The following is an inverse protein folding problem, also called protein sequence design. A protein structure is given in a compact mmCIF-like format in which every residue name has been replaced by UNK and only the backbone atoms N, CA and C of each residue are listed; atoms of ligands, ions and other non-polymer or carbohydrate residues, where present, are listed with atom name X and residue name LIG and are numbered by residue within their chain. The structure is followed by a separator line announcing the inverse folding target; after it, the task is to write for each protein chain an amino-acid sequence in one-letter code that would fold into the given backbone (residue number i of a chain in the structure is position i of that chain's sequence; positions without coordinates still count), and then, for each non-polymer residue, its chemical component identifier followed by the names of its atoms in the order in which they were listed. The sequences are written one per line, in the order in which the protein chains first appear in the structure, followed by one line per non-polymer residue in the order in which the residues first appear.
data_IF_352406082070
#
_entry.id   IF_352406082070
#
_cell.length_a   1.000
_cell.length_b   1.000
_cell.length_c   1.000
_cell.angle_alpha   90.00
_cell.angle_beta   90.00
_cell.angle_gamma   90.00
#
_symmetry.space_group_name_H-M   'P 1'
#
loop_
_entity.id
_entity.type
_entity.pdbx_description
1 polymer ?
#
# COMPACT_ATOMS: atom_id res chain seq x y z
N UNK A 1 -14.68 -1.40 59.49
CA UNK A 1 -13.58 -0.74 58.67
C UNK A 1 -13.56 -1.73 57.45
N UNK A 2 -13.65 -1.89 56.54
CA UNK A 2 -13.22 -1.70 55.04
C UNK A 2 -12.32 -1.24 53.92
N UNK A 3 -10.84 -2.13 54.23
CA UNK A 3 -10.04 -0.70 53.63
C UNK A 3 -9.98 -1.45 52.46
N UNK A 4 -10.81 -0.85 50.91
CA UNK A 4 -10.89 -0.83 49.66
C UNK A 4 -9.30 -0.72 49.34
N UNK A 5 -8.69 -1.60 48.96
CA UNK A 5 -7.16 -1.61 48.09
C UNK A 5 -7.53 -1.53 46.63
N UNK A 6 -7.61 -0.04 46.27
CA UNK A 6 -7.59 0.58 44.92
C UNK A 6 -6.37 0.00 44.31
N UNK A 7 -5.70 -1.10 43.34
CA UNK A 7 -4.95 -1.43 42.89
C UNK A 7 -5.02 -0.70 41.55
N UNK A 8 -4.20 0.02 41.05
CA UNK A 8 -3.98 0.76 40.17
C UNK A 8 -3.27 0.32 39.39
N UNK A 9 -3.45 -0.45 38.35
CA UNK A 9 -2.71 -1.23 37.11
C UNK A 9 -2.25 -0.13 36.68
N UNK A 10 -1.19 0.35 36.81
CA UNK A 10 -0.70 0.72 35.97
C UNK A 10 0.08 0.19 34.55
N UNK A 11 -0.68 0.27 33.98
CA UNK A 11 -0.60 -0.27 32.54
C UNK A 11 0.52 0.55 31.38
N UNK A 12 1.90 0.15 32.01
CA UNK A 12 3.06 0.01 31.77
C UNK A 12 3.47 0.08 30.15
N UNK A 13 2.33 0.62 29.23
CA UNK A 13 2.97 0.86 28.04
C UNK A 13 4.75 0.54 28.12
N UNK A 14 4.45 -0.94 27.50
CA UNK A 14 6.01 -1.58 27.09
C UNK A 14 6.14 -0.80 25.84
N UNK A 15 7.50 0.26 25.78
CA UNK A 15 7.78 0.88 24.71
C UNK A 15 7.88 -0.25 23.64
N UNK A 16 7.17 0.28 22.51
CA UNK A 16 7.60 -0.86 21.25
C UNK A 16 8.49 -0.94 20.59
N UNK A 17 9.69 -1.51 20.61
CA UNK A 17 11.04 -1.49 20.03
C UNK A 17 11.21 -1.81 19.12
N UNK A 18 11.42 -1.09 18.23
CA UNK A 18 12.13 -0.92 16.79
C UNK A 18 12.89 -2.17 16.54
N UNK A 19 12.78 -2.99 15.46
CA UNK A 19 13.76 -3.66 15.43
C UNK A 19 15.00 -2.81 15.03
N UNK A 20 16.23 -2.93 15.03
CA UNK A 20 17.29 -2.23 14.59
C UNK A 20 17.72 -3.09 13.12
N UNK A 21 17.48 -4.24 12.84
CA UNK A 21 17.78 -5.02 11.83
C UNK A 21 16.96 -4.13 10.72
N UNK A 22 18.41 -3.64 9.21
CA UNK A 22 17.64 -2.90 7.96
C UNK A 22 17.85 -1.85 8.34
N UNK A 23 18.03 -0.83 9.47
CA UNK A 23 17.94 0.18 9.47
C UNK A 23 19.85 1.03 9.72
N UNK A 24 19.88 2.15 9.54
CA UNK A 24 21.10 2.79 9.36
C UNK A 24 21.08 3.50 11.07
N UNK A 25 21.90 3.39 11.60
CA UNK A 25 22.24 3.80 13.42
C UNK A 25 21.34 4.86 13.56
N UNK A 26 21.70 6.14 12.30
CA UNK A 26 20.34 7.12 12.67
C UNK A 26 19.27 7.37 12.71
N UNK A 27 18.92 6.25 11.34
CA UNK A 27 17.64 6.07 11.19
C UNK A 27 16.62 5.55 12.10
N UNK A 28 17.04 4.51 12.59
CA UNK A 28 16.84 3.80 13.30
C UNK A 28 16.57 4.65 15.06
N UNK A 29 17.58 5.24 15.48
CA UNK A 29 17.44 6.10 16.61
C UNK A 29 16.46 7.31 16.30
N UNK A 30 16.40 7.78 15.38
CA UNK A 30 15.03 8.96 14.60
C UNK A 30 13.78 8.06 15.14
N UNK A 31 13.48 7.06 14.04
CA UNK A 31 12.07 6.39 14.38
C UNK A 31 11.76 5.85 15.77
N UNK A 32 12.61 4.92 16.36
CA UNK A 32 12.89 5.20 18.16
C UNK A 32 12.02 6.38 18.48
N UNK A 33 12.97 7.54 19.04
CA UNK A 33 12.65 8.48 19.22
C UNK A 33 11.13 8.65 18.73
N UNK A 34 10.89 8.81 17.64
CA UNK A 34 9.35 8.95 17.18
C UNK A 34 8.20 8.09 17.88
N UNK A 35 8.87 6.83 17.91
CA UNK A 35 8.14 5.86 18.40
C UNK A 35 7.85 6.30 19.91
N UNK A 36 8.68 6.78 20.83
CA UNK A 36 8.66 6.71 22.38
C UNK A 36 7.78 7.93 22.47
N UNK A 37 7.59 8.89 21.85
CA UNK A 37 6.54 10.34 22.18
C UNK A 37 4.84 9.49 22.33
N UNK A 38 5.10 10.22 23.61
CA UNK A 38 3.46 10.29 23.57
C UNK A 38 2.70 10.46 22.41
N UNK A 39 1.72 9.93 21.69
CA UNK A 39 0.85 9.89 21.06
C UNK A 39 -0.15 11.03 21.49
N UNK A 40 -0.23 12.05 20.72
CA UNK A 40 -0.68 12.91 21.47
C UNK A 40 -2.34 13.24 20.34
N UNK A 41 -3.63 12.72 20.68
CA UNK A 41 -4.59 12.56 20.14
C UNK A 41 -4.90 14.28 20.21
N UNK A 42 -4.16 14.77 18.73
CA UNK A 42 -4.39 16.44 18.90
C UNK A 42 -6.23 16.25 18.16
N UNK A 43 -6.84 17.00 18.60
CA UNK A 43 -8.42 17.03 18.61
C UNK A 43 -9.11 15.70 18.37
N UNK A 44 -8.94 14.45 19.30
CA UNK A 44 -9.48 13.60 19.11
C UNK A 44 -9.04 12.63 17.97
N UNK A 45 -8.07 12.74 17.15
CA UNK A 45 -7.93 12.34 16.08
C UNK A 45 -6.13 11.40 16.67
N UNK A 46 -6.09 10.15 15.75
CA UNK A 46 -4.63 9.82 15.89
C UNK A 46 -4.07 10.07 14.71
N UNK A 47 -2.36 10.16 15.50
CA UNK A 47 -1.62 10.61 14.44
C UNK A 47 -1.02 9.40 13.07
N UNK A 48 -1.12 10.24 11.95
CA UNK A 48 -1.15 9.08 10.54
C UNK A 48 0.55 9.35 10.28
N UNK A 49 0.71 7.63 9.37
CA UNK A 49 1.72 7.56 8.88
C UNK A 49 1.36 7.20 7.40
N UNK A 50 2.17 7.91 6.37
CA UNK A 50 1.63 7.34 5.33
C UNK A 50 3.00 6.70 4.56
N UNK A 51 2.70 5.51 4.04
CA UNK A 51 3.82 4.90 3.48
C UNK A 51 3.25 4.90 1.77
N UNK A 52 4.98 5.08 1.05
CA UNK A 52 4.41 4.46 -0.89
C UNK A 52 4.76 2.77 -0.34
N UNK A 53 3.99 2.33 -1.52
CA UNK A 53 4.13 0.81 -1.45
C UNK A 53 5.27 0.30 -2.01
N UNK A 54 5.41 0.71 -3.21
CA UNK A 54 6.46 0.02 -4.53
C UNK A 54 8.08 0.33 -4.47
N UNK A 55 8.93 -0.53 -3.77
CA UNK A 55 10.31 -0.19 -3.39
C UNK A 55 10.29 0.52 -2.66
N UNK A 56 9.12 0.54 -1.73
CA UNK A 56 8.87 1.23 -0.15
C UNK A 56 8.74 0.15 0.75
N UNK A 57 7.41 -0.22 1.01
CA UNK A 57 7.05 -1.38 1.60
C UNK A 57 7.60 -2.64 1.29
N UNK A 58 7.46 -3.10 -0.09
CA UNK A 58 8.30 -4.49 -0.52
C UNK A 58 9.32 -3.67 -1.65
N UNK A 59 10.38 -4.67 -1.62
CA UNK A 59 11.57 -4.20 -3.32
C UNK A 59 10.72 -4.53 -3.91
N UNK A 60 9.76 -5.40 -4.52
CA UNK A 60 9.44 -5.36 -6.27
C UNK A 60 8.16 -4.20 -6.68
N UNK A 61 7.35 -4.47 -7.64
CA UNK A 61 6.95 -3.66 -8.23
C UNK A 61 5.00 -4.23 -8.58
N UNK A 62 4.41 -4.06 -7.61
CA UNK A 62 3.19 -5.18 -7.71
C UNK A 62 2.75 -4.73 -8.79
N UNK A 63 2.60 -3.31 -9.98
CA UNK A 63 1.48 -3.81 -11.11
C UNK A 63 2.45 -4.50 -12.10
N UNK A 64 3.71 -4.71 -12.11
CA UNK A 64 4.74 -5.31 -13.01
C UNK A 64 4.39 -6.74 -12.77
N UNK A 65 4.30 -7.01 -10.95
CA UNK A 65 3.80 -8.46 -10.97
C UNK A 65 2.51 -9.18 -11.23
N UNK A 66 1.62 -8.18 -11.18
CA UNK A 66 0.38 -8.01 -11.30
C UNK A 66 -0.03 -8.52 -13.10
N UNK A 67 0.46 -7.77 -13.25
CA UNK A 67 0.17 -7.58 -15.42
C UNK A 67 0.74 -9.05 -15.50
N UNK A 68 1.88 -9.39 -15.38
CA UNK A 68 2.86 -10.51 -15.44
C UNK A 68 2.02 -11.61 -15.46
N UNK A 69 1.24 -11.91 -14.19
CA UNK A 69 0.31 -12.98 -14.04
C UNK A 69 -0.75 -12.89 -15.29
N UNK A 70 -1.84 -11.70 -15.50
CA UNK A 70 -2.41 -11.49 -16.81
C UNK A 70 -2.11 -12.10 -17.77
N UNK A 71 -1.04 -11.34 -18.27
CA UNK A 71 -0.23 -12.05 -19.30
C UNK A 71 -0.14 -12.97 -19.76
N UNK A 72 0.51 -14.28 -18.68
CA UNK A 72 0.84 -15.39 -18.48
C UNK A 72 -0.68 -16.58 -18.74
N UNK A 73 -1.71 -15.81 -17.77
CA UNK A 73 -3.37 -16.56 -17.97
C UNK A 73 -3.83 -15.87 -19.68
N UNK A 74 -2.99 -14.76 -20.41
CA UNK A 74 -3.83 -14.57 -21.86
C UNK A 74 -4.93 -14.02 -22.10
N UNK A 75 -4.81 -13.27 -20.55
CA UNK A 75 -6.38 -12.03 -20.07
C UNK A 75 -6.12 -10.50 -20.06
N UNK A 76 -4.40 -10.08 -20.86
CA UNK A 76 -4.46 -9.12 -21.48
C UNK A 76 -3.12 -9.57 -22.44
N UNK A 77 -2.82 -8.59 -23.32
CA UNK A 77 -2.42 -8.80 -24.42
C UNK A 77 -0.23 -8.55 -24.25
N UNK A 78 0.72 -9.50 -24.20
CA UNK A 78 1.72 -9.35 -23.49
C UNK A 78 2.89 -7.99 -24.65
N UNK A 79 2.35 -7.98 -25.92
CA UNK A 79 3.18 -7.12 -27.03
C UNK A 79 2.88 -5.61 -26.13
N UNK A 80 1.67 -5.45 -26.06
CA UNK A 80 0.63 -4.42 -25.64
C UNK A 80 0.93 -4.19 -24.49
N UNK A 81 1.34 -4.93 -23.18
CA UNK A 81 1.93 -4.53 -22.02
C UNK A 81 3.40 -4.14 -22.00
N UNK A 82 4.22 -5.02 -22.65
CA UNK A 82 5.45 -4.26 -22.93
C UNK A 82 5.41 -3.32 -23.93
N UNK A 83 5.29 -2.95 -24.20
CA UNK A 83 5.06 -1.65 -25.16
C UNK A 83 4.65 -0.49 -24.20
N UNK A 84 3.52 -0.44 -23.28
CA UNK A 84 3.40 0.64 -22.28
C UNK A 84 4.28 0.39 -21.28
N UNK A 85 5.14 -0.58 -20.78
CA UNK A 85 5.93 -0.60 -19.51
C UNK A 85 7.41 0.48 -20.36
N UNK A 86 7.79 0.12 -21.68
CA UNK A 86 8.78 0.50 -22.28
C UNK A 86 8.76 1.88 -22.57
N UNK A 87 7.53 2.07 -22.93
CA UNK A 87 7.29 3.95 -23.29
C UNK A 87 7.07 4.02 -22.06
N UNK A 88 6.40 3.94 -20.63
CA UNK A 88 6.49 4.15 -19.65
C UNK A 88 7.91 4.68 -19.10
N UNK A 89 8.88 3.55 -19.12
CA UNK A 89 10.14 3.83 -18.70
C UNK A 89 11.03 4.98 -19.36
N UNK A 90 10.91 5.60 -20.92
CA UNK A 90 11.62 5.98 -21.51
C UNK A 90 10.99 7.50 -21.70
N UNK A 91 9.31 7.60 -21.06
CA UNK A 91 9.10 9.00 -21.11
C UNK A 91 9.56 10.01 -19.99
N UNK A 92 9.67 11.30 -20.66
CA UNK A 92 9.62 12.35 -20.04
C UNK A 92 8.49 12.58 -18.39
N UNK A 93 9.08 12.79 -16.78
CA UNK A 93 8.06 13.18 -16.39
C UNK A 93 6.76 13.33 -16.80
N UNK A 94 6.61 14.09 -17.35
CA UNK A 94 5.11 15.04 -17.98
C UNK A 94 4.15 13.88 -18.81
N UNK A 95 4.77 13.04 -19.46
CA UNK A 95 3.73 11.97 -20.20
C UNK A 95 3.93 10.84 -19.59
N UNK A 96 4.70 10.52 -17.80
CA UNK A 96 4.35 9.14 -17.51
C UNK A 96 2.86 9.04 -17.18
N UNK A 97 2.11 9.90 -16.29
CA UNK A 97 0.88 10.11 -16.61
C UNK A 97 -0.46 9.50 -17.39
N UNK A 98 -0.16 9.96 -18.50
CA UNK A 98 -0.50 8.93 -19.69
C UNK A 98 -0.46 7.24 -20.08
N UNK A 99 0.91 7.14 -20.21
CA UNK A 99 1.40 5.74 -19.95
C UNK A 99 0.61 5.29 -18.81
N UNK A 100 0.68 5.57 -17.58
CA UNK A 100 0.07 4.88 -16.80
C UNK A 100 -1.57 4.73 -16.57
N UNK A 101 -2.34 5.70 -17.46
CA UNK A 101 -3.47 5.67 -17.90
C UNK A 101 -3.55 4.76 -18.70
N UNK A 102 -2.93 4.32 -19.98
CA UNK A 102 -2.77 3.06 -20.76
C UNK A 102 -2.39 1.93 -20.25
N UNK A 103 -1.85 1.74 -19.23
CA UNK A 103 -1.12 0.75 -18.33
C UNK A 103 -3.17 -0.04 -18.11
N UNK A 104 -4.03 1.07 -17.36
CA UNK A 104 -5.57 0.48 -16.99
C UNK A 104 -5.51 0.35 -18.20
N UNK A 105 -5.79 0.83 -19.25
CA UNK A 105 -6.89 0.63 -20.04
C UNK A 105 -6.27 -0.71 -20.65
N UNK A 106 -5.59 -1.77 -20.36
CA UNK A 106 -5.31 -2.91 -20.95
C UNK A 106 -5.98 -3.92 -19.79
N UNK A 107 -6.66 -3.50 -18.82
CA UNK A 107 -7.06 -4.58 -18.46
C UNK A 107 -9.06 -4.13 -18.75
N UNK A 108 -9.20 -3.35 -19.63
CA UNK A 108 -10.75 -3.05 -20.15
C UNK A 108 -11.20 -4.69 -20.36
N UNK A 109 -12.47 -4.93 -20.10
CA UNK A 109 -13.29 -6.31 -20.32
C UNK A 109 -13.09 -7.18 -19.13
N UNK A 110 -11.71 -7.51 -18.58
CA UNK A 110 -11.76 -8.20 -17.67
C UNK A 110 -13.04 -7.83 -16.54
N UNK A 111 -12.59 -9.05 -14.95
CA UNK A 111 -13.73 -8.77 -14.31
C UNK A 111 -12.79 -8.75 -13.28
N UNK A 112 -13.92 -8.07 -11.92
CA UNK A 112 -12.69 -8.33 -10.70
C UNK A 112 -12.46 -9.61 -10.31
N UNK A 113 -13.23 -10.40 -10.34
CA UNK A 113 -12.87 -11.74 -9.77
C UNK A 113 -11.44 -12.22 -10.42
N UNK A 114 -11.26 -11.41 -11.96
CA UNK A 114 -9.93 -12.40 -12.19
C UNK A 114 -8.70 -11.28 -11.90
N UNK A 115 -9.24 -10.13 -11.86
CA UNK A 115 -7.93 -9.13 -11.05
C UNK A 115 -7.59 -10.01 -9.78
N UNK A 116 -8.23 -10.26 -8.62
CA UNK A 116 -8.36 -10.69 -8.03
C UNK A 116 -7.62 -11.87 -7.48
N UNK A 117 -7.90 -12.90 -8.50
CA UNK A 117 -7.02 -14.60 -8.82
C UNK A 117 -6.35 -13.64 -9.37
N UNK A 118 -5.48 -13.22 -10.23
CA UNK A 118 -4.51 -12.92 -10.45
C UNK A 118 -3.06 -12.08 -9.46
N UNK A 119 -4.13 -10.90 -8.67
CA UNK A 119 -3.28 -10.59 -7.44
C UNK A 119 -3.15 -11.70 -6.46
N UNK A 120 -4.21 -12.88 -6.04
CA UNK A 120 -3.42 -13.68 -5.59
C UNK A 120 -2.41 -14.65 -5.96
N UNK A 121 -2.11 -14.91 -7.23
CA UNK A 121 -1.07 -15.84 -7.52
C UNK A 121 0.22 -14.54 -7.90
N UNK A 122 0.17 -13.47 -7.86
CA UNK A 122 1.47 -12.47 -8.25
C UNK A 122 2.12 -12.50 -6.31
N UNK A 123 0.64 -12.63 -5.47
CA UNK A 123 1.52 -11.73 -4.40
C UNK A 123 1.81 -13.65 -3.78
N UNK A 124 1.21 -14.79 -3.48
CA UNK A 124 1.90 -16.37 -3.31
C UNK A 124 3.20 -16.64 -3.80
N UNK A 125 3.47 -17.85 -3.46
CA UNK A 125 4.64 -18.65 -3.11
C UNK A 125 5.78 -17.75 -3.33
N UNK A 126 7.03 -18.00 -4.16
CA UNK A 126 8.12 -17.05 -4.43
C UNK A 126 7.99 -15.67 -5.13
N UNK A 127 6.68 -15.16 -5.32
CA UNK A 127 6.07 -14.01 -6.01
C UNK A 127 6.45 -12.87 -5.05
N UNK A 128 5.66 -11.56 -5.03
CA UNK A 128 5.60 -10.73 -4.57
C UNK A 128 5.45 -10.40 -3.01
N UNK A 129 5.12 -11.61 -2.37
CA UNK A 129 4.85 -11.38 -0.77
C UNK A 129 6.45 -11.70 -0.43
N UNK A 130 7.07 -12.43 -1.17
CA UNK A 130 8.43 -12.48 -0.57
C UNK A 130 9.22 -11.60 -0.85
N UNK A 131 9.16 -10.52 -1.08
CA UNK A 131 9.78 -9.11 -1.36
C UNK A 131 9.54 -8.00 0.04
N UNK A 132 8.61 -8.49 0.62
CA UNK A 132 8.03 -7.47 1.66
C UNK A 132 9.43 -7.54 2.84
N UNK A 133 9.21 -5.97 2.65
CA UNK A 133 10.66 -5.56 3.73
C UNK A 133 10.85 -5.76 5.09
N UNK A 134 11.41 -6.89 5.82
CA UNK A 134 10.76 -6.96 7.37
C UNK A 134 11.16 -5.66 8.08
N UNK A 135 12.07 -4.73 7.83
CA UNK A 135 12.23 -3.16 8.52
C UNK A 135 11.21 -2.86 8.29
N UNK A 136 10.18 -2.66 7.10
CA UNK A 136 9.00 -1.81 7.28
C UNK A 136 8.02 -2.45 7.82
N UNK A 137 7.72 -4.07 7.83
CA UNK A 137 6.69 -4.50 8.44
C UNK A 137 6.69 -4.62 9.47
N UNK A 138 7.90 -4.32 10.27
CA UNK A 138 8.51 -4.32 11.71
C UNK A 138 7.97 -2.56 12.13
N UNK A 139 8.27 -1.57 11.34
CA UNK A 139 7.70 -0.28 11.61
C UNK A 139 6.51 -0.22 11.49
N UNK A 140 5.63 -0.56 10.66
CA UNK A 140 4.18 -0.65 10.66
C UNK A 140 3.46 -0.70 11.81
N UNK A 141 4.53 -2.13 11.91
CA UNK A 141 3.64 -2.84 13.62
C UNK A 141 3.50 -2.13 14.67
N UNK A 142 4.77 -1.59 15.03
CA UNK A 142 5.55 -0.43 15.61
C UNK A 142 4.59 0.42 15.80
N UNK A 143 3.75 1.06 14.66
CA UNK A 143 3.16 2.32 14.45
C UNK A 143 1.95 2.52 14.84
N UNK A 144 1.39 1.02 14.03
CA UNK A 144 -0.13 0.78 14.92
C UNK A 144 0.08 0.49 16.33
N UNK A 145 0.81 0.03 17.00
CA UNK A 145 0.96 -0.85 17.92
C UNK A 145 0.60 0.74 18.80
N UNK A 146 1.48 1.62 18.37
CA UNK A 146 1.34 3.15 19.12
C UNK A 146 0.69 3.75 19.10
N UNK A 147 -0.39 3.40 18.15
CA UNK A 147 -1.29 4.20 18.08
C UNK A 147 -1.94 5.00 17.12
N UNK A 148 -0.75 5.00 16.06
CA UNK A 148 -0.95 5.70 14.91
C UNK A 148 -1.68 4.82 13.65
N UNK A 149 -2.61 5.85 12.79
CA UNK A 149 -3.11 5.31 11.63
C UNK A 149 -2.24 5.23 10.66
N UNK A 150 -2.17 4.39 9.92
CA UNK A 150 -0.95 3.65 8.76
C UNK A 150 -1.75 3.37 7.63
N UNK A 151 -1.60 4.61 6.69
CA UNK A 151 -2.23 4.25 5.70
C UNK A 151 -0.99 3.70 4.17
N UNK A 152 -1.55 3.04 3.37
CA UNK A 152 -0.62 2.68 1.86
C UNK A 152 -0.78 3.60 0.91
N UNK A 153 -0.20 4.37 0.28
CA UNK A 153 -0.47 5.66 -0.38
C UNK A 153 0.51 5.17 -2.07
N UNK A 154 -0.21 5.02 -3.05
CA UNK A 154 0.57 3.95 -4.22
C UNK A 154 -0.29 4.85 -5.45
N UNK A 155 0.16 4.87 -6.75
CA UNK A 155 -0.09 4.63 -7.78
C UNK A 155 -0.64 2.97 -8.55
N UNK A 156 -0.57 2.41 -7.89
CA UNK A 156 -0.73 1.08 -8.49
C UNK A 156 -2.14 0.74 -8.00
N UNK A 157 -2.84 -0.04 -8.61
CA UNK A 157 -4.21 -0.74 -8.87
C UNK A 157 -3.99 -1.03 -7.54
N UNK A 158 -6.10 -0.75 -6.93
CA UNK A 158 -5.59 -1.53 -5.83
C UNK A 158 -5.53 -3.03 -5.44
N UNK A 159 -6.49 -3.70 -6.63
CA UNK A 159 -6.42 -5.37 -6.34
C UNK A 159 -4.93 -5.60 -6.61
N UNK A 160 -3.89 -5.26 -7.01
CA UNK A 160 -2.55 -5.35 -6.95
C UNK A 160 -1.83 -5.35 -5.55
N UNK A 161 -2.49 -4.44 -4.74
CA UNK A 161 -1.39 -3.67 -4.03
C UNK A 161 -2.32 -4.32 -2.37
N UNK A 162 -3.55 -4.87 -2.22
CA UNK A 162 -4.43 -5.19 -1.17
C UNK A 162 -4.18 -6.26 0.02
N UNK A 163 -3.03 -7.54 -1.12
CA UNK A 163 -2.23 -8.56 -0.38
C UNK A 163 -1.89 -8.06 0.49
N UNK A 164 -0.53 -6.98 0.08
CA UNK A 164 0.40 -6.69 0.22
C UNK A 164 -0.02 -5.60 2.04
N UNK A 165 -0.86 -4.87 2.03
CA UNK A 165 -1.34 -4.01 2.81
C UNK A 165 -1.86 -4.86 3.98
N UNK A 166 -2.84 -6.13 3.49
CA UNK A 166 -3.27 -7.33 4.57
C UNK A 166 -2.17 -7.81 4.86
N UNK A 167 -1.32 -8.58 4.45
CA UNK A 167 0.10 -9.27 5.08
C UNK A 167 0.96 -8.15 6.06
N UNK A 168 1.03 -6.73 5.76
CA UNK A 168 0.93 -5.70 6.88
C UNK A 168 0.27 -5.20 8.07
N UNK A 169 -0.84 -6.17 8.06
CA UNK A 169 -1.85 -5.91 8.60
C UNK A 169 -2.84 -4.23 8.71
N UNK A 170 -2.55 -3.47 7.93
CA UNK A 170 -3.14 -2.64 7.22
C UNK A 170 -4.62 -2.44 6.56
N UNK A 171 -5.42 -2.38 6.73
CA UNK A 171 -6.98 -2.12 6.25
C UNK A 171 -7.20 -1.44 5.20
N UNK A 172 -7.98 -2.54 4.26
CA UNK A 172 -8.40 -2.17 3.41
C UNK A 172 -8.80 -0.25 3.01
N UNK A 173 -9.42 -0.09 3.97
CA UNK A 173 -10.06 1.67 4.07
C UNK A 173 -8.89 2.14 4.23
N UNK A 174 -7.87 1.83 4.90
CA UNK A 174 -6.05 2.86 4.79
C UNK A 174 -5.52 2.39 3.31
N UNK A 175 -5.74 2.33 2.72
CA UNK A 175 -5.15 1.71 1.42
C UNK A 175 -5.87 2.95 0.08
N UNK A 176 -4.72 3.83 -0.10
CA UNK A 176 -5.26 5.29 -0.99
C UNK A 176 -4.49 4.47 -2.39
N UNK A 177 -5.16 3.53 -3.21
CA UNK A 177 -4.23 3.18 -4.58
C UNK A 177 -5.50 3.58 -5.75
N UNK A 178 -5.08 3.42 -6.68
CA UNK A 178 -5.97 4.02 -8.10
C UNK A 178 -6.65 2.40 -7.48
N UNK A 179 -8.40 2.96 -7.62
CA UNK A 179 -9.46 2.38 -8.04
C UNK A 179 -9.85 2.45 -9.44
N UNK A 180 -9.69 0.86 -9.85
CA UNK A 180 -10.46 0.33 -11.15
C UNK A 180 -12.10 0.79 -11.03
N UNK A 181 -12.39 1.58 -12.40
CA UNK A 181 -14.28 1.72 -12.37
C UNK A 181 -14.63 0.47 -12.85
N UNK A 182 -15.51 -0.08 -12.55
CA UNK A 182 -16.45 -1.67 -12.88
C UNK A 182 -17.55 -1.09 -13.26
N UNK A 183 -18.48 -1.81 -13.73
CA UNK A 183 -20.01 -1.73 -13.75
C UNK A 183 -20.36 -3.04 -13.04
N UNK A 184 -21.91 -2.63 -12.88
CA UNK A 184 -22.64 -3.31 -11.12
C UNK A 184 -22.42 -4.80 -11.99
N UNK A 185 -21.85 -5.33 -13.17
CA UNK A 185 -21.65 -6.75 -13.00
C UNK A 185 -20.14 -7.07 -13.07
N UNK A 186 -18.87 -5.83 -12.06
CA UNK A 186 -18.24 -6.23 -12.22
C UNK A 186 -16.82 -6.17 -13.04
N UNK A 187 -17.76 -5.85 -14.23
CA UNK A 187 -16.50 -5.28 -15.84
C UNK A 187 -15.62 -4.19 -15.81
N UNK A 188 -14.55 -4.47 -15.67
CA UNK A 188 -13.50 -3.19 -15.72
C UNK A 188 -13.74 -2.64 -17.03
N UNK A 189 -13.87 -1.07 -16.81
CA UNK A 189 -14.20 -0.13 -17.71
C UNK A 189 -12.77 0.00 -18.61
N UNK A 190 -11.76 -0.31 -17.75
CA UNK A 190 -10.32 -0.02 -18.02
C UNK A 190 -9.64 1.36 -17.97
N UNK A 191 -10.37 2.18 -16.72
CA UNK A 191 -10.08 3.54 -16.39
C UNK A 191 -10.33 3.81 -14.70
N UNK A 192 -9.28 4.64 -14.32
CA UNK A 192 -9.66 4.77 -12.87
C UNK A 192 -10.96 5.73 -12.26
N UNK A 193 -11.64 5.02 -11.27
CA UNK A 193 -13.07 5.69 -10.99
C UNK A 193 -12.57 6.99 -10.46
N UNK A 194 -14.06 8.00 -10.76
CA UNK A 194 -13.79 9.17 -10.48
C UNK A 194 -13.76 9.88 -9.17
N UNK A 195 -14.39 8.18 -8.35
CA UNK A 195 -14.63 8.75 -6.87
C UNK A 195 -13.54 9.23 -5.91
N UNK A 196 -12.33 8.96 -6.59
CA UNK A 196 -10.40 9.15 -5.79
C UNK A 196 -9.57 9.57 -6.61
N UNK A 197 -9.27 10.51 -6.65
CA UNK A 197 -8.11 11.49 -7.05
C UNK A 197 -7.21 10.07 -7.56
N UNK A 198 -6.49 10.41 -8.78
CA UNK A 198 -5.50 9.39 -9.29
C UNK A 198 -4.04 9.52 -8.50
N UNK A 199 -4.03 8.61 -7.48
CA UNK A 199 -2.85 8.69 -6.28
C UNK A 199 -1.30 8.26 -7.08
N UNK A 200 -1.35 9.65 -7.67
CA UNK A 200 -0.14 9.72 -8.86
C UNK A 200 0.43 11.23 -8.77
N UNK A 201 1.70 11.47 -8.11
CA UNK A 201 2.25 12.84 -7.98
C UNK A 201 1.48 14.02 -6.97
N UNK A 202 1.04 14.76 -7.18
CA UNK A 202 0.25 15.41 -6.39
C UNK A 202 -1.06 15.26 -6.02
N UNK A 203 -1.49 13.86 -6.96
CA UNK A 203 -2.89 12.99 -6.54
C UNK A 203 -2.47 12.18 -5.38
N UNK A 204 -1.48 12.04 -5.01
CA UNK A 204 -1.34 11.47 -3.53
C UNK A 204 -1.69 12.40 -2.36
N UNK A 205 -1.23 13.41 -2.38
CA UNK A 205 -1.65 14.88 -1.28
C UNK A 205 -2.74 14.84 -1.59
N UNK A 206 -3.81 15.21 -3.10
CA UNK A 206 -5.27 15.23 -2.56
C UNK A 206 -5.97 13.68 -2.27
N UNK A 207 -5.11 13.11 -2.30
CA UNK A 207 -5.73 11.50 -1.46
C UNK A 207 -5.59 11.65 0.12
N UNK A 208 -4.74 12.35 0.92
CA UNK A 208 -4.49 11.94 1.64
C UNK A 208 -5.51 13.03 2.28
N UNK A 209 -5.99 14.30 2.01
CA UNK A 209 -6.98 15.23 2.66
C UNK A 209 -8.19 15.22 2.47
N UNK A 210 -8.50 14.27 1.43
CA UNK A 210 -9.92 13.79 1.11
C UNK A 210 -10.46 12.16 2.21
#
# INVERSE_FOLDING_TARGET
MHVSLCLLIASGCLAMRLNPVGWSVQNHARLQALLDQPVSTAHGRAPVAAFDADGTLWSGDAYGAFSSVLVSKGLIDGDASAAVEREYGRSEEQERERWLLESFALFKGLRLEQLHAAAEEAWDGPGLGSTLRPEMANLVSCLRAAGWRVLIVTASPAEAVLRGAQALGVPEGDVLAVRLEADAAGVISGRPSPVMPLTWREGKAAALDA
#
